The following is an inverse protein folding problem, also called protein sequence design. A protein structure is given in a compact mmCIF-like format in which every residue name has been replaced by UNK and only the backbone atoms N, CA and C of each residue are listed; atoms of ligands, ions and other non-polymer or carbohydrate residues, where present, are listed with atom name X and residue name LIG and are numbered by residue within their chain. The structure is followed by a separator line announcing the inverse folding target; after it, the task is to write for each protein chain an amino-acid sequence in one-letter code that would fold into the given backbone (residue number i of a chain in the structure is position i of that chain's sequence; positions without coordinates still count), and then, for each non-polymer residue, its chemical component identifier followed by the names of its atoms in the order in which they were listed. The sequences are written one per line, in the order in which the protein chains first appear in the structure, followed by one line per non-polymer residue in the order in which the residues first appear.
data_IF_326079775476
#
_entry.id   IF_326079775476
#
_cell.length_a   1.000
_cell.length_b   1.000
_cell.length_c   1.000
_cell.angle_alpha   90.00
_cell.angle_beta   90.00
_cell.angle_gamma   90.00
#
_symmetry.space_group_name_H-M   'P 1'
#
loop_
_entity.id
_entity.type
_entity.pdbx_description
1 polymer ?
#
# COMPACT_ATOMS: atom_id res chain seq x y z
N UNK A 1 28.04 18.65 -27.96
CA UNK A 1 26.98 19.95 -28.11
C UNK A 1 26.33 19.84 -26.37
N UNK A 2 26.42 20.69 -25.59
CA UNK A 2 26.50 20.27 -24.44
C UNK A 2 25.04 21.27 -23.90
N UNK A 3 23.60 20.87 -24.06
CA UNK A 3 22.85 21.88 -23.45
C UNK A 3 23.09 22.20 -22.21
N UNK A 4 23.72 23.24 -21.96
CA UNK A 4 23.04 23.85 -20.38
C UNK A 4 21.86 23.95 -19.97
N UNK A 5 21.98 24.40 -18.72
CA UNK A 5 20.65 24.37 -17.89
C UNK A 5 20.09 26.01 -17.92
N UNK A 6 20.51 26.79 -18.55
CA UNK A 6 19.96 27.70 -18.75
C UNK A 6 18.77 27.89 -19.97
N UNK A 7 19.52 26.63 -20.76
CA UNK A 7 18.32 27.35 -22.14
C UNK A 7 16.95 26.02 -22.23
N UNK A 8 17.16 25.16 -21.12
CA UNK A 8 15.52 24.29 -20.16
C UNK A 8 14.94 25.39 -20.09
N UNK A 9 15.17 26.37 -18.91
CA UNK A 9 14.26 27.53 -18.57
C UNK A 9 13.72 28.58 -19.64
N UNK A 10 14.29 28.55 -20.40
CA UNK A 10 13.63 29.76 -21.60
C UNK A 10 12.57 29.25 -22.45
N UNK A 11 12.73 27.94 -22.70
CA UNK A 11 12.13 26.68 -23.64
C UNK A 11 10.49 27.43 -22.67
N UNK A 12 10.51 27.22 -21.29
CA UNK A 12 9.14 27.45 -20.72
C UNK A 12 8.29 28.78 -20.43
N UNK A 13 9.46 29.86 -21.11
CA UNK A 13 8.57 31.47 -20.96
C UNK A 13 7.79 31.85 -22.02
N UNK A 14 8.04 31.39 -23.25
CA UNK A 14 6.99 31.21 -24.74
C UNK A 14 5.82 30.89 -24.84
N UNK A 15 5.34 30.42 -24.00
CA UNK A 15 3.66 29.56 -24.09
C UNK A 15 2.88 30.36 -23.65
N UNK A 16 2.87 31.19 -22.95
CA UNK A 16 2.29 32.64 -21.92
C UNK A 16 1.92 33.85 -22.72
N UNK A 17 2.46 34.07 -24.40
CA UNK A 17 1.95 35.59 -25.32
C UNK A 17 1.52 35.20 -26.46
N UNK A 18 0.48 34.39 -25.90
CA UNK A 18 -0.32 34.46 -27.36
C UNK A 18 -1.51 34.12 -27.28
N UNK A 19 -3.01 35.12 -27.02
CA UNK A 19 -3.96 34.85 -26.18
C UNK A 19 -5.06 36.04 -25.28
N UNK A 20 -4.63 37.02 -25.83
CA UNK A 20 -5.72 38.22 -25.97
C UNK A 20 -6.22 39.01 -26.67
N UNK A 21 -7.62 38.70 -27.44
CA UNK A 21 -8.10 39.64 -28.40
C UNK A 21 -9.57 38.72 -28.82
N UNK A 22 -10.63 38.65 -27.63
CA UNK A 22 -11.92 38.62 -28.12
C UNK A 22 -12.56 38.73 -26.93
N UNK A 23 -13.57 40.27 -26.91
CA UNK A 23 -14.18 40.22 -25.78
C UNK A 23 -15.83 39.87 -25.96
N UNK A 24 -16.11 38.64 -25.62
CA UNK A 24 -17.35 37.91 -25.74
C UNK A 24 -18.11 37.59 -24.19
N UNK A 25 -19.03 39.14 -23.78
CA UNK A 25 -19.16 38.32 -22.24
C UNK A 25 -20.58 37.42 -22.27
N UNK A 26 -19.54 36.51 -21.84
CA UNK A 26 -20.48 35.50 -21.16
C UNK A 26 -21.42 35.54 -20.04
N UNK A 27 -22.53 35.24 -19.89
CA UNK A 27 -23.04 35.35 -19.25
C UNK A 27 -22.93 34.17 -18.19
N UNK A 28 -22.33 34.43 -16.64
CA UNK A 28 -22.30 33.60 -15.58
C UNK A 28 -23.21 32.87 -15.51
N UNK A 29 -23.80 31.63 -15.43
CA UNK A 29 -24.72 30.86 -14.95
C UNK A 29 -24.99 30.50 -13.34
N UNK A 30 -25.75 31.32 -12.89
CA UNK A 30 -25.79 31.32 -11.46
C UNK A 30 -26.22 30.49 -11.05
N UNK A 31 -25.53 29.30 -9.82
CA UNK A 31 -26.14 28.30 -9.70
C UNK A 31 -25.09 26.93 -9.58
N UNK A 32 -24.11 27.17 -8.88
CA UNK A 32 -23.61 25.91 -8.86
C UNK A 32 -24.17 25.74 -7.00
N UNK A 33 -25.11 24.91 -7.04
CA UNK A 33 -24.83 24.85 -5.51
C UNK A 33 -23.94 23.67 -5.20
N UNK A 34 -22.97 24.25 -3.81
CA UNK A 34 -22.22 24.00 -3.89
C UNK A 34 -22.40 22.60 -3.05
N UNK A 35 -21.28 21.43 -3.54
CA UNK A 35 -21.35 20.24 -2.98
C UNK A 35 -21.45 20.68 -1.85
N UNK A 36 -21.81 19.98 -0.40
CA UNK A 36 -21.16 20.25 0.74
C UNK A 36 -20.53 19.15 0.52
N UNK A 37 -19.25 19.32 0.87
CA UNK A 37 -18.28 18.14 0.95
C UNK A 37 -18.63 17.41 2.21
N UNK A 38 -19.15 16.37 2.32
CA UNK A 38 -19.53 15.95 3.43
C UNK A 38 -17.96 15.70 4.30
N UNK A 39 -18.36 16.08 5.68
CA UNK A 39 -17.20 15.75 6.62
C UNK A 39 -16.75 14.42 6.52
N UNK A 40 -15.37 14.27 6.16
CA UNK A 40 -15.50 12.87 6.39
C UNK A 40 -15.31 12.31 7.44
N UNK A 41 -15.58 11.37 7.27
CA UNK A 41 -15.96 10.26 8.98
C UNK A 41 -14.43 10.10 9.35
N UNK A 42 -14.45 10.12 10.51
CA UNK A 42 -13.39 10.18 11.65
C UNK A 42 -13.44 8.37 11.78
N UNK A 43 -12.39 7.69 10.86
CA UNK A 43 -12.51 6.31 11.55
C UNK A 43 -11.34 6.02 12.74
N UNK A 44 -11.98 5.12 13.09
CA UNK A 44 -11.08 4.30 13.98
C UNK A 44 -9.99 3.03 13.44
N UNK A 45 -8.86 3.14 13.17
CA UNK A 45 -8.00 2.24 12.32
C UNK A 45 -6.81 1.34 13.20
N UNK A 46 -6.71 0.32 12.95
CA UNK A 46 -5.68 -0.41 13.45
C UNK A 46 -4.83 -0.99 12.12
N UNK A 47 -3.52 -0.50 12.66
CA UNK A 47 -2.55 -1.13 11.96
C UNK A 47 -1.69 -2.30 12.47
N UNK A 48 -2.02 -3.57 11.67
CA UNK A 48 -0.79 -4.41 12.06
C UNK A 48 0.18 -4.27 11.41
N UNK A 49 1.12 -4.35 12.49
CA UNK A 49 2.83 -3.77 11.84
C UNK A 49 3.10 -2.15 12.31
N UNK A 50 2.86 -1.47 10.82
CA UNK A 50 3.07 -0.28 11.09
C UNK A 50 4.12 0.82 10.88
N UNK A 51 5.65 -0.01 11.90
CA UNK A 51 6.68 0.18 11.78
C UNK A 51 8.02 0.28 10.40
N UNK A 52 7.29 -0.61 9.32
CA UNK A 52 7.95 -1.06 7.93
C UNK A 52 7.81 0.02 6.85
N UNK A 53 8.39 -0.18 5.79
CA UNK A 53 7.93 1.02 4.47
C UNK A 53 7.01 1.46 4.16
N UNK A 54 5.76 1.00 4.79
CA UNK A 54 4.52 1.45 4.19
C UNK A 54 3.65 1.94 5.32
N UNK A 55 3.85 1.73 6.33
CA UNK A 55 3.46 1.37 7.97
C UNK A 55 3.23 3.22 8.08
N UNK A 56 4.34 4.00 7.99
CA UNK A 56 4.42 5.22 8.74
C UNK A 56 4.02 6.60 7.74
N UNK A 57 3.74 5.87 6.37
CA UNK A 57 3.23 6.50 5.53
C UNK A 57 1.76 6.61 5.59
N UNK A 58 1.11 5.50 5.92
CA UNK A 58 -0.17 5.35 6.41
C UNK A 58 -0.83 5.98 7.76
N UNK A 59 0.34 5.70 8.52
CA UNK A 59 -0.26 6.45 10.18
C UNK A 59 0.09 8.18 9.94
N UNK A 60 0.85 8.61 9.02
CA UNK A 60 0.73 10.28 8.85
C UNK A 60 -0.16 10.32 8.11
N UNK A 61 -0.35 10.25 6.89
CA UNK A 61 -1.86 9.95 6.01
C UNK A 61 -2.96 10.27 6.89
N UNK A 62 -3.59 9.22 7.61
CA UNK A 62 -4.58 8.92 8.15
C UNK A 62 -4.78 9.89 9.75
N UNK A 63 -3.58 9.87 10.56
CA UNK A 63 -3.52 10.93 11.24
C UNK A 63 -3.57 12.65 11.02
N UNK A 64 -2.96 13.42 9.57
CA UNK A 64 -3.10 14.13 8.85
C UNK A 64 -4.89 14.63 8.47
N UNK A 65 -5.98 12.76 8.04
CA UNK A 65 -6.75 13.16 8.01
C UNK A 65 -7.90 13.44 8.91
N UNK A 66 -7.48 13.11 10.20
CA UNK A 66 -8.06 13.65 11.83
C UNK A 66 -8.80 12.18 12.41
N UNK A 67 -7.91 10.49 11.55
CA UNK A 67 -8.14 9.18 12.20
C UNK A 67 -7.57 9.44 13.48
N UNK A 68 -8.09 7.82 14.01
CA UNK A 68 -7.63 7.67 15.21
C UNK A 68 -6.84 6.34 14.65
N UNK A 69 -5.29 6.00 15.38
CA UNK A 69 -4.99 4.69 14.58
C UNK A 69 -4.22 4.60 16.00
N UNK A 70 -4.67 3.00 15.60
CA UNK A 70 -3.96 1.76 16.76
C UNK A 70 -2.93 1.54 15.92
N UNK A 71 -1.55 0.95 16.39
CA UNK A 71 -0.86 -0.28 15.67
C UNK A 71 -0.84 -1.31 16.58
N UNK A 72 -0.23 -2.21 16.21
CA UNK A 72 -0.05 -3.45 16.73
C UNK A 72 1.01 -4.24 16.06
N UNK A 73 2.03 -4.09 17.29
CA UNK A 73 3.95 -5.00 16.72
C UNK A 73 4.82 -5.16 17.47
N UNK A 74 5.58 -5.14 17.96
CA UNK A 74 7.20 -5.91 18.48
C UNK A 74 7.34 -5.21 19.22
N UNK A 75 7.07 -3.90 19.11
CA UNK A 75 7.93 -2.36 19.62
C UNK A 75 9.44 -2.08 19.60
N UNK A 76 9.87 -3.00 18.33
CA UNK A 76 11.35 -3.11 18.31
C UNK A 76 12.01 -1.97 17.53
N UNK A 77 10.88 -0.91 16.53
CA UNK A 77 11.19 -0.30 15.71
C UNK A 77 10.25 1.13 16.46
N UNK A 78 11.37 1.90 17.48
CA UNK A 78 10.95 3.84 17.99
C UNK A 78 10.48 4.38 16.52
N UNK A 79 9.05 5.22 16.26
CA UNK A 79 9.10 6.18 15.20
C UNK A 79 8.38 7.32 16.22
N UNK A 80 8.57 8.32 15.48
CA UNK A 80 7.96 9.86 16.15
C UNK A 80 6.52 9.77 15.28
N UNK A 81 5.98 10.14 15.70
CA UNK A 81 4.75 10.53 15.08
C UNK A 81 4.05 11.90 14.88
N UNK A 82 3.28 11.99 13.73
CA UNK A 82 3.20 13.95 13.62
C UNK A 82 1.97 13.87 14.36
N UNK A 83 1.26 13.00 15.90
CA UNK A 83 0.28 12.68 15.97
C UNK A 83 0.11 11.74 17.43
N UNK A 84 -1.15 11.53 18.26
CA UNK A 84 -1.06 10.47 19.23
C UNK A 84 -1.83 9.22 18.44
N UNK A 85 -0.64 7.99 18.72
CA UNK A 85 -0.86 6.69 18.16
C UNK A 85 -0.93 6.05 19.43
N UNK A 86 -1.54 5.13 19.58
CA UNK A 86 -1.99 3.84 20.70
C UNK A 86 -0.77 2.72 19.90
N UNK A 87 -0.63 2.26 20.63
CA UNK A 87 0.71 0.75 20.18
C UNK A 87 -0.06 0.07 21.53
N UNK A 88 -0.04 -1.27 20.81
CA UNK A 88 -0.10 -2.59 21.42
C UNK A 88 0.83 -3.03 20.51
N UNK A 89 1.28 -3.84 21.76
CA UNK A 89 2.38 -4.83 21.85
C UNK A 89 2.55 -6.60 21.36
N UNK A 90 2.87 -6.96 20.62
CA UNK A 90 2.45 -8.70 20.22
C UNK A 90 3.64 -9.21 19.29
N UNK A 91 3.42 -10.38 19.11
CA UNK A 91 4.20 -10.96 17.71
C UNK A 91 3.26 -11.99 17.21
N UNK A 92 3.24 -11.55 16.06
CA UNK A 92 2.32 -12.93 14.78
C UNK A 92 3.40 -13.95 14.94
N UNK A 93 4.41 -13.66 14.82
CA UNK A 93 5.64 -15.22 14.43
C UNK A 93 5.39 -16.17 15.39
N UNK A 94 4.81 -15.98 16.97
CA UNK A 94 4.63 -16.88 17.85
C UNK A 94 3.70 -16.44 18.51
N UNK A 95 2.39 -16.21 17.42
CA UNK A 95 1.09 -16.14 18.03
C UNK A 95 0.92 -14.98 19.20
N UNK A 96 1.19 -14.10 19.75
CA UNK A 96 1.11 -13.54 20.70
C UNK A 96 0.19 -11.92 20.55
N UNK A 97 -0.70 -12.63 20.23
CA UNK A 97 -2.06 -11.24 20.07
C UNK A 97 -2.63 -10.72 21.53
N UNK A 98 -1.68 -11.46 22.86
CA UNK A 98 -2.99 -10.96 24.18
C UNK A 98 -3.21 -9.70 24.37
N UNK A 99 -2.32 -8.21 23.53
CA UNK A 99 -2.42 -7.25 23.49
C UNK A 99 -3.79 -6.70 22.87
N UNK A 100 -3.80 -7.10 22.40
CA UNK A 100 -5.03 -6.90 20.89
C UNK A 100 -6.68 -7.46 21.66
N UNK A 101 -5.93 -8.90 21.94
CA UNK A 101 -7.12 -9.45 23.06
C UNK A 101 -7.95 -9.15 24.26
N UNK A 102 -7.16 -8.47 24.75
CA UNK A 102 -7.75 -7.42 25.94
C UNK A 102 -8.07 -6.76 25.74
N UNK A 103 -7.86 -5.78 24.52
CA UNK A 103 -8.71 -4.25 24.05
C UNK A 103 -10.30 -5.08 23.57
N UNK A 104 -10.24 -6.02 22.53
CA UNK A 104 -11.18 -6.62 22.14
C UNK A 104 -12.06 -6.89 23.33
N UNK A 105 -11.47 -7.92 24.25
CA UNK A 105 -12.54 -8.37 25.22
C UNK A 105 -13.23 -7.11 26.42
N UNK A 106 -12.59 -5.95 26.39
CA UNK A 106 -13.29 -4.66 26.27
C UNK A 106 -13.92 -3.74 25.69
N UNK A 107 -14.59 -5.03 25.02
CA UNK A 107 -15.37 -4.31 23.24
C UNK A 107 -15.41 -3.42 22.74
N UNK A 108 -13.60 -3.42 22.33
CA UNK A 108 -13.24 -2.18 21.40
C UNK A 108 -13.32 -2.75 19.86
N UNK A 109 -13.68 -1.84 18.86
CA UNK A 109 -13.81 -2.46 17.87
C UNK A 109 -13.01 -1.20 16.85
N UNK A 110 -13.02 -1.58 15.77
CA UNK A 110 -11.85 -0.78 15.03
C UNK A 110 -12.96 -0.40 13.24
N UNK A 111 -13.53 0.40 12.78
CA UNK A 111 -13.76 0.48 11.32
C UNK A 111 -13.00 -0.11 10.30
N UNK A 112 -11.85 -0.43 10.52
CA UNK A 112 -10.47 -1.20 9.68
C UNK A 112 -9.38 -1.48 10.38
N UNK A 113 -9.28 -3.33 10.10
CA UNK A 113 -8.01 -3.48 10.19
C UNK A 113 -6.57 -3.25 9.09
N UNK A 114 -5.79 -2.62 8.75
CA UNK A 114 -5.01 -2.94 7.66
C UNK A 114 -3.32 -3.47 8.35
N UNK A 115 -3.42 -5.06 7.15
CA UNK A 115 -2.50 -5.43 7.92
C UNK A 115 -0.82 -5.37 6.89
N UNK A 116 0.02 -5.12 7.60
CA UNK A 116 1.72 -5.04 6.73
C UNK A 116 1.85 -5.53 7.59
N UNK A 117 3.01 -6.36 7.00
CA UNK A 117 3.17 -6.96 5.33
C UNK A 117 2.30 -8.52 5.90
N UNK A 118 1.71 -8.79 4.75
CA UNK A 118 1.21 -10.09 4.96
C UNK A 118 1.59 -11.03 4.50
N UNK A 119 2.62 -11.97 4.41
CA UNK A 119 3.29 -12.90 3.65
C UNK A 119 3.32 -14.53 3.89
N UNK A 120 2.68 -14.66 5.42
CA UNK A 120 2.02 -16.32 5.57
C UNK A 120 0.56 -16.42 5.91
N UNK A 121 0.05 -17.35 5.49
CA UNK A 121 -1.08 -18.14 5.84
C UNK A 121 -1.80 -17.88 7.42
N UNK A 122 -1.01 -18.17 8.13
CA UNK A 122 -0.97 -18.15 9.65
C UNK A 122 -1.60 -17.32 10.05
N UNK A 123 -0.66 -15.85 9.76
CA UNK A 123 -0.85 -14.83 10.16
C UNK A 123 -2.43 -14.15 10.31
N UNK A 124 -3.21 -14.23 9.15
CA UNK A 124 -3.91 -13.75 8.83
C UNK A 124 -5.35 -14.41 9.68
N UNK A 125 -4.65 -16.45 9.90
CA UNK A 125 -5.79 -16.84 10.61
C UNK A 125 -5.62 -16.46 11.62
N UNK A 126 -4.43 -16.39 12.71
CA UNK A 126 -4.43 -16.23 14.20
C UNK A 126 -4.97 -14.19 14.43
N UNK A 127 -4.91 -13.57 13.69
CA UNK A 127 -5.57 -12.27 13.63
C UNK A 127 -7.12 -12.18 13.77
N UNK A 128 -7.56 -13.33 12.56
CA UNK A 128 -8.68 -13.60 12.41
C UNK A 128 -9.75 -13.98 13.44
N UNK A 129 -8.61 -14.69 14.34
CA UNK A 129 -9.39 -15.73 15.54
C UNK A 129 -9.59 -14.13 16.63
N UNK A 130 -8.89 -13.07 16.85
CA UNK A 130 -9.23 -11.78 17.48
C UNK A 130 -10.27 -11.12 16.87
N UNK A 131 -9.99 -10.62 15.65
CA UNK A 131 -10.31 -9.46 15.53
C UNK A 131 -11.76 -9.67 14.63
N UNK A 132 -12.47 -11.17 14.49
CA UNK A 132 -13.19 -11.18 13.64
C UNK A 132 -14.42 -11.20 14.38
N UNK A 133 -15.44 -9.79 13.79
CA UNK A 133 -16.58 -9.46 14.76
C UNK A 133 -15.97 -7.93 15.47
N UNK A 134 -15.11 -7.40 15.44
CA UNK A 134 -14.23 -6.22 15.71
C UNK A 134 -13.65 -5.73 14.90
N UNK A 135 -13.51 -5.60 13.83
CA UNK A 135 -13.23 -4.75 12.82
C UNK A 135 -14.14 -4.64 11.48
N UNK A 136 -14.77 -3.31 10.80
CA UNK A 136 -15.92 -3.25 9.94
C UNK A 136 -15.30 -3.61 8.66
N UNK A 137 -14.01 -3.71 8.15
CA UNK A 137 -13.35 -3.93 7.17
C UNK A 137 -11.76 -4.53 7.73
N UNK A 138 -11.44 -5.14 6.28
CA UNK A 138 -9.89 -6.02 6.42
C UNK A 138 -9.49 -5.65 5.29
N UNK A 139 -8.12 -5.04 5.59
CA UNK A 139 -7.20 -4.60 4.40
C UNK A 139 -6.46 -5.12 4.67
N UNK A 140 -6.09 -5.97 3.21
CA UNK A 140 -4.26 -7.09 3.45
C UNK A 140 -3.44 -6.26 2.31
N UNK A 141 -2.15 -6.35 2.74
CA UNK A 141 -1.08 -5.98 1.62
C UNK A 141 -0.54 -7.00 0.93
N UNK A 142 -1.11 -7.33 -0.18
CA UNK A 142 -0.91 -8.37 -1.24
C UNK A 142 0.27 -7.75 -2.32
N UNK A 143 0.20 -8.40 -2.63
CA UNK A 143 1.47 -8.18 -4.08
C UNK A 143 1.39 -8.75 -5.64
N UNK A 144 1.27 -7.86 -6.24
CA UNK A 144 1.55 -8.52 -7.67
C UNK A 144 1.61 -9.58 -8.24
N UNK A 145 2.73 -10.39 -7.36
CA UNK A 145 3.79 -11.40 -7.57
C UNK A 145 2.67 -12.88 -6.98
N UNK A 146 1.27 -11.97 -6.67
CA UNK A 146 -0.01 -13.49 -6.15
C UNK A 146 -0.33 -13.78 -7.61
N UNK A 147 0.04 -13.34 -8.27
CA UNK A 147 -0.78 -13.96 -9.80
C UNK A 147 0.37 -14.55 -10.50
N UNK A 148 -0.54 -15.81 -10.98
CA UNK A 148 0.77 -16.87 -11.52
C UNK A 148 1.01 -16.73 -12.81
N UNK A 149 0.55 -15.58 -13.45
CA UNK A 149 1.44 -15.12 -14.56
C UNK A 149 1.71 -13.07 -14.57
N UNK A 150 2.52 -12.83 -14.56
CA UNK A 150 3.02 -11.22 -14.40
C UNK A 150 3.36 -10.70 -16.40
N UNK A 151 3.27 -11.51 -17.20
CA UNK A 151 4.00 -11.58 -18.69
C UNK A 151 3.17 -10.97 -19.74
N UNK A 152 1.81 -11.26 -19.28
CA UNK A 152 0.89 -10.73 -19.94
C UNK A 152 0.25 -9.36 -20.01
N UNK A 153 0.21 -8.51 -21.02
CA UNK A 153 0.07 -7.24 -20.16
C UNK A 153 -1.55 -6.93 -20.74
N UNK A 154 -2.15 -6.23 -20.00
CA UNK A 154 -3.85 -5.99 -19.74
C UNK A 154 -4.33 -6.60 -18.85
N UNK A 155 -3.51 -7.40 -18.11
CA UNK A 155 -4.26 -8.16 -17.01
C UNK A 155 -4.95 -7.46 -16.17
N UNK A 156 -6.04 -7.83 -15.28
CA UNK A 156 -6.48 -7.28 -14.47
C UNK A 156 -6.86 -8.32 -12.86
N UNK A 157 -7.64 -7.39 -12.40
CA UNK A 157 -7.91 -8.46 -10.73
C UNK A 157 -8.19 -9.66 -10.52
N UNK A 158 -9.05 -10.08 -12.06
CA UNK A 158 -9.51 -11.32 -12.43
C UNK A 158 -8.72 -12.27 -13.26
N UNK A 159 -7.51 -11.68 -13.19
CA UNK A 159 -6.66 -13.09 -13.35
C UNK A 159 -6.35 -13.90 -12.32
N UNK A 160 -5.44 -15.18 -12.89
CA UNK A 160 -5.41 -16.73 -12.30
C UNK A 160 -4.34 -16.02 -11.11
N UNK A 161 -4.28 -16.50 -9.89
CA UNK A 161 -3.36 -16.58 -8.69
C UNK A 161 -2.78 -17.67 -9.30
N UNK A 162 -1.65 -17.31 -8.49
CA UNK A 162 -0.36 -18.50 -8.08
C UNK A 162 -1.19 -19.39 -7.42
N UNK A 163 -0.34 -20.63 -7.05
CA UNK A 163 -0.43 -21.84 -6.17
C UNK A 163 0.18 -22.22 -5.70
N UNK A 164 -0.08 -22.57 -4.40
CA UNK A 164 0.71 -23.69 -3.29
C UNK A 164 0.73 -24.72 -3.56
N UNK A 165 1.99 -25.39 -3.60
CA UNK A 165 1.85 -26.55 -3.35
C UNK A 165 2.46 -27.39 -1.84
N UNK A 166 1.47 -28.15 -1.11
CA UNK A 166 1.03 -28.37 0.09
C UNK A 166 0.66 -27.90 1.09
N UNK A 167 1.07 -27.60 2.41
CA UNK A 167 0.27 -26.57 3.55
C UNK A 167 0.91 -25.28 3.48
N UNK A 168 0.00 -24.11 3.01
CA UNK A 168 -0.07 -22.95 3.42
C UNK A 168 0.51 -22.61 5.04
N UNK A 169 -0.39 -23.20 5.45
CA UNK A 169 -0.62 -22.63 7.21
C UNK A 169 0.68 -22.99 8.00
N UNK A 170 1.49 -24.17 7.38
CA UNK A 170 2.58 -24.84 8.07
C UNK A 170 3.47 -23.85 7.77
N UNK A 171 3.72 -22.68 6.49
CA UNK A 171 5.13 -22.00 6.08
C UNK A 171 4.90 -20.72 7.37
N UNK A 172 6.26 -20.70 7.71
CA UNK A 172 6.66 -19.49 8.69
C UNK A 172 7.42 -18.30 7.77
N UNK A 173 7.53 -16.84 8.47
CA UNK A 173 8.58 -15.93 7.69
C UNK A 173 9.86 -16.12 7.58
N UNK A 174 10.55 -17.38 8.36
CA UNK A 174 11.47 -18.34 8.02
C UNK A 174 11.95 -18.89 7.65
N UNK A 175 10.51 -20.01 6.84
CA UNK A 175 10.87 -20.87 6.04
C UNK A 175 10.46 -19.94 4.30
N UNK A 176 9.75 -18.75 4.56
CA UNK A 176 9.56 -18.01 3.19
C UNK A 176 11.12 -17.51 3.26
N UNK A 177 11.64 -16.78 4.00
CA UNK A 177 13.15 -16.30 3.94
C UNK A 177 14.37 -17.25 3.35
N UNK A 178 14.03 -18.64 3.42
CA UNK A 178 14.97 -19.52 3.01
C UNK A 178 14.33 -19.50 1.91
N UNK A 179 13.46 -19.88 1.67
CA UNK A 179 12.79 -20.29 0.04
C UNK A 179 12.03 -19.27 -0.35
N UNK A 180 12.91 -18.10 -1.46
CA UNK A 180 11.27 -16.48 -1.74
C UNK A 180 10.82 -17.80 -2.78
N UNK A 181 11.01 -18.73 -3.96
CA UNK A 181 10.55 -19.83 -4.49
C UNK A 181 8.58 -19.54 -4.25
N UNK A 182 8.78 -19.30 -2.89
CA UNK A 182 7.26 -19.91 -2.22
C UNK A 182 6.57 -18.57 -2.17
N UNK A 183 7.07 -17.38 -2.41
CA UNK A 183 6.30 -16.11 -2.40
C UNK A 183 5.25 -16.34 -2.59
N UNK A 184 4.99 -16.17 -4.32
CA UNK A 184 3.91 -16.24 -5.23
C UNK A 184 2.62 -16.58 -4.73
N UNK A 185 2.93 -18.12 -4.27
CA UNK A 185 1.36 -19.23 -3.82
C UNK A 185 1.33 -18.81 -2.31
N UNK A 186 2.54 -18.31 -1.58
CA UNK A 186 1.84 -17.68 -0.48
C UNK A 186 1.10 -16.44 -0.12
N UNK A 187 1.42 -15.64 -1.04
CA UNK A 187 0.84 -14.35 -1.53
C UNK A 187 -0.84 -15.20 -1.19
N UNK A 188 -0.69 -15.40 -2.38
CA UNK A 188 -2.07 -16.16 -2.87
C UNK A 188 -3.10 -16.95 -1.97
N UNK A 189 -2.43 -17.90 -1.29
CA UNK A 189 -2.40 -18.32 -0.12
C UNK A 189 -3.39 -17.39 0.90
N UNK A 190 -2.50 -16.80 0.95
CA UNK A 190 -2.75 -15.42 2.17
C UNK A 190 -3.93 -14.71 1.85
N UNK A 191 -4.36 -14.15 0.83
CA UNK A 191 -5.26 -14.29 0.35
C UNK A 191 -6.41 -14.44 0.24
N UNK A 192 -6.63 -16.08 -0.23
CA UNK A 192 -7.78 -17.07 -0.05
C UNK A 192 -7.97 -17.29 1.98
N UNK A 193 -7.10 -17.10 2.57
CA UNK A 193 -7.27 -17.18 3.77
C UNK A 193 -7.89 -15.70 4.49
N UNK A 194 -7.50 -14.45 3.99
CA UNK A 194 -8.39 -13.24 4.06
C UNK A 194 -9.56 -13.32 3.63
N UNK A 195 -9.59 -13.46 2.54
CA UNK A 195 -11.73 -13.69 1.90
C UNK A 195 -12.49 -14.62 2.86
N UNK A 196 -11.38 -16.15 3.25
CA UNK A 196 -12.32 -16.79 4.06
C UNK A 196 -12.76 -16.35 5.49
N UNK A 197 -11.94 -15.58 6.11
CA UNK A 197 -12.15 -15.17 7.16
C UNK A 197 -13.07 -13.58 7.06
N UNK A 198 -12.67 -12.84 6.51
CA UNK A 198 -13.52 -11.46 6.41
C UNK A 198 -14.69 -11.62 4.96
N UNK A 199 -14.28 -12.05 4.17
CA UNK A 199 -15.63 -12.10 3.26
C UNK A 199 -15.69 -10.75 2.21
N UNK A 200 -16.83 -10.37 2.07
CA UNK A 200 -16.95 -9.17 1.44
C UNK A 200 -16.10 -7.83 2.35
N UNK A 201 -16.34 -7.88 3.43
CA UNK A 201 -15.32 -7.33 4.08
C UNK A 201 -13.78 -6.68 3.77
N UNK A 202 -13.27 -7.83 2.92
CA UNK A 202 -11.78 -8.16 2.66
C UNK A 202 -11.69 -7.11 1.54
N UNK A 203 -10.52 -6.42 1.99
CA UNK A 203 -10.11 -5.76 0.72
C UNK A 203 -7.91 -6.00 0.45
N UNK A 204 -7.91 -6.42 -1.40
CA UNK A 204 -6.57 -6.92 -1.41
C UNK A 204 -6.02 -6.43 -2.45
N UNK A 205 -4.97 -5.39 -1.26
CA UNK A 205 -4.20 -4.75 -1.84
C UNK A 205 -2.71 -4.96 -2.66
N UNK A 206 -2.90 -5.37 -4.18
CA UNK A 206 -1.72 -6.11 -4.96
C UNK A 206 -0.39 -4.93 -5.34
N UNK A 207 0.30 -4.30 -4.44
CA UNK A 207 1.17 -3.58 -4.91
C UNK A 207 2.24 -4.18 -5.91
N UNK A 208 3.10 -3.02 -6.94
CA UNK A 208 4.32 -3.42 -7.65
C UNK A 208 5.04 -3.34 -6.32
N UNK A 209 6.27 -2.81 -7.12
CA UNK A 209 7.18 -2.80 -6.64
C UNK A 209 7.41 -1.38 -5.86
N UNK A 210 6.97 -1.57 -4.28
CA UNK A 210 6.78 -0.22 -3.43
C UNK A 210 8.71 0.04 -3.18
N UNK A 211 8.25 1.21 -3.53
CA UNK A 211 9.65 2.12 -3.33
C UNK A 211 9.20 3.65 -2.23
N UNK A 212 10.31 4.30 -2.42
CA UNK A 212 10.32 6.01 -1.57
C UNK A 212 11.26 5.60 -0.27
N UNK A 213 10.83 6.75 0.62
CA UNK A 213 11.50 7.16 1.94
C UNK A 213 11.07 6.50 2.69
N UNK A 214 12.14 5.58 3.12
CA UNK A 214 12.10 4.25 4.18
C UNK A 214 12.48 2.93 3.71
N UNK A 215 12.24 3.00 2.53
CA UNK A 215 12.73 1.81 1.67
C UNK A 215 14.35 0.87 1.92
N UNK A 216 14.80 0.49 2.98
CA UNK A 216 15.90 -0.12 3.12
C UNK A 216 16.56 -1.05 2.00
N UNK A 217 15.58 -1.71 1.31
CA UNK A 217 16.57 -2.58 0.75
C UNK A 217 17.48 -1.67 -0.55
N UNK A 218 17.49 -0.76 -1.19
CA UNK A 218 17.88 -0.15 -2.37
C UNK A 218 17.52 -0.65 -3.74
N UNK A 219 17.01 -1.47 -3.63
CA UNK A 219 16.06 -1.84 -4.55
C UNK A 219 15.78 -1.06 -5.63
N UNK A 220 15.58 0.25 -5.30
CA UNK A 220 15.11 1.32 -6.90
C UNK A 220 16.28 2.30 -6.94
N UNK A 221 16.79 2.49 -5.51
CA UNK A 221 17.38 4.01 -5.67
C UNK A 221 18.83 3.48 -5.83
N UNK A 222 19.25 2.23 -5.55
CA UNK A 222 20.66 1.88 -6.33
C UNK A 222 20.87 2.03 -8.10
N UNK A 223 19.74 2.24 -8.50
CA UNK A 223 20.07 2.60 -10.12
C UNK A 223 20.10 4.00 -10.32
N UNK A 224 19.33 4.77 -9.98
CA UNK A 224 19.87 6.52 -10.29
C UNK A 224 20.87 6.63 -9.63
N UNK A 225 21.43 6.39 -8.58
CA UNK A 225 22.67 6.26 -7.84
C UNK A 225 23.95 5.96 -8.63
N UNK A 226 23.44 5.12 -8.93
CA UNK A 226 24.95 3.47 -10.00
C UNK A 226 25.09 4.56 -11.33
N UNK A 227 23.58 5.08 -11.64
CA UNK A 227 23.61 5.64 -13.29
C UNK A 227 24.42 6.74 -12.95
N UNK A 228 24.05 8.14 -11.66
CA UNK A 228 25.00 9.43 -11.52
C UNK A 228 26.25 8.84 -11.60
N UNK A 229 26.93 8.21 -11.57
CA UNK A 229 28.15 7.80 -11.22
C UNK A 229 29.11 7.61 -12.89
N UNK A 230 28.09 7.14 -13.66
CA UNK A 230 28.59 6.91 -15.05
C UNK A 230 29.11 5.86 -15.02
N UNK A 231 30.16 5.69 -16.25
CA UNK A 231 31.11 4.43 -16.69
C UNK A 231 30.03 3.30 -16.91
N UNK A 232 30.27 1.34 -17.37
CA UNK A 232 29.71 0.50 -17.46
C UNK A 232 29.05 0.16 -16.81
N UNK A 233 27.77 -0.02 -16.57
CA UNK A 233 26.52 -0.62 -15.95
C UNK A 233 25.89 -1.84 -16.79
N UNK A 234 26.15 -2.70 -15.94
CA UNK A 234 25.36 -3.79 -16.13
C UNK A 234 23.81 -4.04 -15.88
N UNK A 235 23.35 -3.68 -16.83
CA UNK A 235 22.12 -3.96 -16.61
C UNK A 235 21.18 -5.12 -17.38
N UNK A 236 20.04 -5.86 -16.92
CA UNK A 236 19.43 -7.04 -17.12
C UNK A 236 18.67 -6.79 -18.09
N UNK A 237 18.30 -7.75 -19.01
CA UNK A 237 17.46 -7.80 -20.17
C UNK A 237 17.90 -7.07 -21.43
N UNK A 238 16.82 -6.69 -22.12
CA UNK A 238 17.18 -5.87 -23.52
C UNK A 238 16.78 -4.20 -23.00
N UNK A 239 16.33 -4.17 -21.89
CA UNK A 239 15.79 -2.63 -21.30
C UNK A 239 14.50 -2.38 -21.85
N UNK A 240 13.81 -3.38 -22.10
CA UNK A 240 12.14 -3.38 -22.45
C UNK A 240 11.08 -3.84 -21.90
N UNK A 241 11.94 -4.43 -20.59
CA UNK A 241 11.02 -4.94 -19.30
C UNK A 241 10.21 -4.10 -18.93
N UNK A 242 8.66 -4.27 -18.77
CA UNK A 242 7.98 -2.91 -17.69
C UNK A 242 8.36 -3.29 -16.79
N UNK A 243 8.36 -2.33 -15.90
CA UNK A 243 8.49 -2.09 -14.32
C UNK A 243 7.29 -1.81 -13.72
N UNK A 244 6.52 -2.29 -12.83
CA UNK A 244 5.48 -1.79 -12.22
C UNK A 244 6.33 -1.58 -10.57
N UNK A 245 6.37 -0.35 -10.26
CA UNK A 245 6.21 0.38 -9.24
C UNK A 245 5.36 1.59 -8.79
N UNK A 246 5.33 1.75 -7.25
CA UNK A 246 4.67 3.06 -6.32
C UNK A 246 5.13 3.03 -5.18
N UNK A 247 5.20 4.42 -5.53
CA UNK A 247 5.24 5.59 -4.12
C UNK A 247 5.15 5.05 -2.82
N UNK A 248 5.68 4.66 -1.50
CA UNK A 248 5.06 4.04 -0.29
C UNK A 248 4.41 5.28 -0.15
N UNK A 249 4.51 6.50 -0.16
CA UNK A 249 4.11 8.04 0.21
C UNK A 249 2.03 7.37 -0.55
N UNK A 250 2.25 7.50 -1.80
CA UNK A 250 1.39 7.48 -2.60
C UNK A 250 0.42 6.14 -2.08
N UNK A 251 0.92 4.51 -1.99
CA UNK A 251 0.19 3.41 -1.60
C UNK A 251 -0.20 3.81 -0.53
N UNK A 252 0.06 4.77 0.43
CA UNK A 252 -0.03 5.32 2.21
C UNK A 252 -1.86 5.96 2.15
N UNK A 253 -1.17 6.88 1.46
CA UNK A 253 -2.38 7.78 0.86
C UNK A 253 -3.72 7.02 0.05
N UNK A 254 -3.44 6.36 -0.93
CA UNK A 254 -4.52 5.86 -1.12
C UNK A 254 -4.99 4.49 -0.88
N UNK A 255 -4.48 3.51 0.17
CA UNK A 255 -5.31 2.99 0.89
C UNK A 255 -6.11 3.55 2.18
N UNK A 256 -5.34 4.68 2.46
CA UNK A 256 -6.73 5.34 3.54
C UNK A 256 -7.76 6.22 3.03
N UNK A 257 -8.04 6.44 1.61
CA UNK A 257 -8.51 6.70 0.86
C UNK A 257 -9.78 5.88 0.71
N UNK A 258 -8.98 4.73 0.28
CA UNK A 258 -10.02 3.10 0.05
C UNK A 258 -10.84 2.81 1.62
N UNK A 259 -10.10 2.98 2.54
CA UNK A 259 -10.83 2.59 3.90
C UNK A 259 -11.62 4.02 4.29
N UNK A 260 -11.62 4.74 3.88
CA UNK A 260 -12.47 6.38 3.89
C UNK A 260 -14.10 5.70 2.62
N UNK A 261 -13.62 5.38 2.07
CA UNK A 261 -14.71 5.18 1.02
C UNK A 261 -15.12 3.43 1.10
N UNK A 262 -15.21 3.17 2.21
CA UNK A 262 -15.82 1.49 2.86
C UNK A 262 -15.18 0.56 1.49
N UNK A 263 -14.56 0.83 0.54
CA UNK A 263 -13.83 0.05 -0.56
C UNK A 263 -13.41 -1.48 -0.22
N UNK A 264 -13.96 -2.56 -0.99
CA UNK A 264 -13.86 -3.78 -0.75
C UNK A 264 -13.51 -4.52 -1.97
N UNK A 265 -12.86 -5.75 -1.87
CA UNK A 265 -12.45 -6.16 -3.19
C UNK A 265 -11.17 -6.37 -3.60
N UNK A 266 -10.39 -6.65 -4.79
CA UNK A 266 -9.39 -6.97 -5.12
C UNK A 266 -8.60 -5.93 -5.79
N UNK A 267 -7.69 -4.80 -5.90
CA UNK A 267 -6.96 -3.94 -6.31
C UNK A 267 -5.33 -3.94 -6.57
N UNK A 268 -5.00 -3.89 -8.31
CA UNK A 268 -3.50 -3.90 -8.25
C UNK A 268 -3.48 -1.71 -8.14
N UNK A 269 -2.16 -2.08 -7.23
CA UNK A 269 -1.60 -0.87 -6.61
C UNK A 269 -0.53 -0.43 -7.21
N UNK A 270 -0.73 0.20 -8.48
CA UNK A 270 1.03 0.62 -9.26
C UNK A 270 1.00 2.31 -9.67
N UNK A 271 1.86 2.61 -9.84
CA UNK A 271 1.91 4.05 -10.71
C UNK A 271 1.55 3.89 -12.00
N UNK A 272 1.22 4.99 -12.27
CA UNK A 272 1.15 5.35 -13.39
C UNK A 272 2.10 4.48 -14.65
N UNK A 273 1.52 3.86 -15.32
CA UNK A 273 2.19 3.73 -16.52
C UNK A 273 2.72 4.31 -17.13
N UNK A 274 4.24 4.66 -17.73
CA UNK A 274 4.75 5.39 -18.74
C UNK A 274 5.16 4.26 -19.78
N UNK A 275 5.27 4.76 -20.65
CA UNK A 275 5.23 4.04 -22.12
C UNK A 275 7.06 3.86 -22.41
#
# INVERSE_FOLDING_TARGET
MSIERRDVLKLGALAAAVGLAGAGRAQSPAGATGETRNAIRKLSILILGGTGLTGPHQVAYALSRGHEVTIFNRGRKQREWPGSVEQLLGDRDVNDYKSLAAEVAKGRRWDICIDNPSSVPHWIRDAAAVLKGHVGGYMMISSLSAYADNATPGDDETAALATFDGDPLAETMTSLRADMGKYAGLKAATEAETLKHFGNAATLVRPGLIVGPGDETDRFTYWPMRLAKGGEVLAPGDGRDPVKYIDARDLGEWMIRLAEAGATGAYNAIGPGYP
#
